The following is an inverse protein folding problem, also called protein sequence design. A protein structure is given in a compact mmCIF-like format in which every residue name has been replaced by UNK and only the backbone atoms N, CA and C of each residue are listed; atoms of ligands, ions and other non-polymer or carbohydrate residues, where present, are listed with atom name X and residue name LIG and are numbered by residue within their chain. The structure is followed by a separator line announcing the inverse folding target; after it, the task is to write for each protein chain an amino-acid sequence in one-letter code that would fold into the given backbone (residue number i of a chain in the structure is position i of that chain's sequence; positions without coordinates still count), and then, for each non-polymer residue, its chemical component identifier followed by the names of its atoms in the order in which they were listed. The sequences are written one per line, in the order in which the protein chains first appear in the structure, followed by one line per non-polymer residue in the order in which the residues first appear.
data_IF_808637539284
#
_entry.id   IF_808637539284
#
_cell.length_a   1.000
_cell.length_b   1.000
_cell.length_c   1.000
_cell.angle_alpha   90.00
_cell.angle_beta   90.00
_cell.angle_gamma   90.00
#
_symmetry.space_group_name_H-M   'P 1'
#
loop_
_entity.id
_entity.type
_entity.pdbx_description
1 polymer ?
#
# COMPACT_ATOMS: atom_id res chain seq x y z
N UNK A 1 1.68 -14.49 24.01
CA UNK A 1 3.06 -14.13 23.00
C UNK A 1 2.81 -12.44 22.51
N UNK A 2 1.00 -12.65 22.19
CA UNK A 2 0.69 -10.86 21.72
C UNK A 2 0.82 -9.77 22.22
N UNK A 3 0.78 -9.71 23.27
CA UNK A 3 0.56 -8.44 24.15
C UNK A 3 2.24 -7.29 24.42
N UNK A 4 3.59 -8.44 23.66
CA UNK A 4 4.38 -7.32 23.52
C UNK A 4 4.92 -6.80 22.26
N UNK A 5 3.27 -7.57 21.13
CA UNK A 5 3.62 -6.56 20.00
C UNK A 5 2.78 -5.02 19.97
N UNK A 6 2.08 -5.04 20.80
CA UNK A 6 1.43 -3.84 20.88
C UNK A 6 2.28 -2.54 21.09
N UNK A 7 2.72 -2.85 22.60
CA UNK A 7 3.73 -1.58 22.72
C UNK A 7 5.02 -1.11 21.66
N UNK A 8 5.25 -2.43 21.20
CA UNK A 8 6.02 -2.02 19.92
C UNK A 8 6.00 -1.07 18.60
N UNK A 9 4.19 -1.67 18.66
CA UNK A 9 3.35 -0.89 17.56
C UNK A 9 3.08 0.61 17.82
N UNK A 10 3.15 1.14 18.84
CA UNK A 10 2.10 1.79 19.57
C UNK A 10 3.85 3.26 19.78
N UNK A 11 5.04 2.41 19.93
CA UNK A 11 6.13 3.64 20.46
C UNK A 11 6.49 3.85 18.97
N UNK A 12 6.57 2.72 17.57
CA UNK A 12 6.98 3.21 16.39
C UNK A 12 5.83 4.24 16.07
N UNK A 13 4.47 3.72 15.79
CA UNK A 13 3.71 5.08 15.62
C UNK A 13 3.98 6.35 16.32
N UNK A 14 4.06 6.26 17.52
CA UNK A 14 4.57 7.40 18.12
C UNK A 14 5.84 7.97 17.31
N UNK A 15 6.95 7.25 17.15
CA UNK A 15 8.23 7.39 16.66
C UNK A 15 8.05 8.19 15.32
N UNK A 16 6.86 7.82 14.66
CA UNK A 16 6.96 7.98 12.78
C UNK A 16 6.29 9.10 12.41
N UNK A 17 5.10 9.26 13.55
CA UNK A 17 3.67 10.63 13.72
C UNK A 17 4.23 11.34 14.45
N UNK A 18 5.03 11.28 16.00
CA UNK A 18 5.17 12.19 16.83
C UNK A 18 3.94 13.08 16.93
N UNK A 19 2.54 12.52 16.46
CA UNK A 19 0.80 13.28 17.01
C UNK A 19 0.30 12.22 18.01
N UNK A 20 0.33 12.99 18.92
CA UNK A 20 -0.68 12.06 20.11
C UNK A 20 -1.75 11.79 19.45
N UNK A 21 -2.88 12.41 18.90
CA UNK A 21 -3.75 12.16 18.47
C UNK A 21 -3.96 10.60 17.67
N UNK A 22 -2.82 10.69 16.60
CA UNK A 22 -2.91 9.18 15.96
C UNK A 22 -2.80 8.02 16.82
N UNK A 23 -1.64 7.98 17.57
CA UNK A 23 -0.94 7.23 18.86
C UNK A 23 -2.03 6.93 19.43
N UNK A 24 -2.81 7.64 20.42
CA UNK A 24 -4.05 7.64 20.77
C UNK A 24 -5.49 6.48 19.96
N UNK A 25 -5.59 7.16 18.63
CA UNK A 25 -6.45 6.56 18.04
C UNK A 25 -6.33 4.85 17.43
N UNK A 26 -4.36 5.17 17.11
CA UNK A 26 -4.28 3.34 17.29
C UNK A 26 -4.47 2.57 18.10
N UNK A 27 -3.94 2.86 19.41
CA UNK A 27 -4.23 2.18 21.08
C UNK A 27 -5.89 2.16 20.99
N UNK A 28 -6.78 2.52 20.34
CA UNK A 28 -8.04 2.56 21.18
C UNK A 28 -8.34 1.21 19.77
N UNK A 29 -7.93 1.32 19.03
CA UNK A 29 -8.08 0.51 17.85
C UNK A 29 -7.93 -0.62 18.28
N UNK A 30 -6.07 -1.04 18.80
CA UNK A 30 -5.67 -1.97 19.24
C UNK A 30 -6.74 -2.97 20.57
N UNK A 31 -6.82 -1.96 21.47
CA UNK A 31 -7.77 -2.13 22.63
C UNK A 31 -9.63 -2.33 21.78
N UNK A 32 -9.80 -2.45 20.84
CA UNK A 32 -11.17 -2.79 20.50
C UNK A 32 -10.74 -4.32 19.48
N UNK A 33 -9.48 -4.34 19.01
CA UNK A 33 -9.76 -5.86 18.50
C UNK A 33 -8.74 -6.62 19.66
N UNK A 34 -8.30 -6.42 20.57
CA UNK A 34 -8.42 -7.15 21.88
C UNK A 34 -9.59 -7.60 22.59
N UNK A 35 -10.78 -6.88 22.81
CA UNK A 35 -11.94 -6.76 23.26
C UNK A 35 -13.11 -7.66 22.98
N UNK A 36 -13.20 -7.80 20.97
CA UNK A 36 -13.54 -8.59 20.12
C UNK A 36 -12.32 -10.03 19.97
N UNK A 37 -11.51 -10.00 20.10
CA UNK A 37 -10.78 -11.24 20.28
C UNK A 37 -10.23 -11.66 18.77
N UNK A 38 -10.50 -10.29 17.83
CA UNK A 38 -9.93 -10.38 16.17
C UNK A 38 -8.82 -9.89 16.54
N UNK A 39 -7.54 -9.82 17.29
CA UNK A 39 -6.36 -9.26 17.17
C UNK A 39 -5.50 -10.04 16.47
N UNK A 40 -5.56 -10.74 16.34
CA UNK A 40 -4.85 -12.38 15.94
C UNK A 40 -5.30 -12.20 14.02
N UNK A 41 -6.32 -12.09 13.58
CA UNK A 41 -6.72 -11.82 12.57
C UNK A 41 -6.01 -10.16 12.18
N UNK A 42 -6.58 -9.03 12.52
CA UNK A 42 -6.42 -7.87 12.70
C UNK A 42 -4.72 -7.82 12.09
N UNK A 43 -3.65 -8.87 12.66
CA UNK A 43 -2.30 -8.87 12.40
C UNK A 43 -1.84 -9.52 11.15
N UNK A 44 -2.61 -10.58 11.42
CA UNK A 44 -2.49 -11.01 10.07
C UNK A 44 -2.62 -10.74 8.51
N UNK A 45 -3.82 -9.61 8.42
CA UNK A 45 -4.33 -8.77 7.54
C UNK A 45 -2.89 -7.74 7.49
N UNK A 46 -2.71 -6.77 8.50
CA UNK A 46 -1.71 -6.09 8.45
C UNK A 46 -0.21 -6.44 7.94
N UNK A 47 0.05 -7.57 8.45
CA UNK A 47 1.18 -8.25 7.71
C UNK A 47 1.24 -8.75 5.98
N UNK A 48 0.45 -9.07 5.96
CA UNK A 48 -0.05 -9.09 4.52
C UNK A 48 -0.05 -7.91 3.92
N UNK A 49 -0.37 -6.86 3.81
CA UNK A 49 -0.62 -5.75 3.58
C UNK A 49 0.74 -5.12 3.89
N UNK A 50 1.12 -5.25 4.45
CA UNK A 50 2.55 -4.64 4.75
C UNK A 50 3.53 -5.31 3.81
N UNK A 51 3.59 -6.47 4.02
CA UNK A 51 4.69 -7.35 2.93
C UNK A 51 4.25 -6.88 1.42
N UNK A 52 2.91 -6.68 1.18
CA UNK A 52 2.21 -6.75 -0.98
C UNK A 52 2.81 -5.40 -1.03
N UNK A 53 2.47 -4.45 -0.07
CA UNK A 53 3.35 -2.80 -0.23
C UNK A 53 4.64 -2.82 -0.27
N UNK A 54 5.32 -3.36 0.31
CA UNK A 54 6.96 -3.12 0.36
C UNK A 54 7.58 -3.85 -1.09
N UNK A 55 6.34 -4.77 -1.47
CA UNK A 55 6.96 -5.46 -3.00
C UNK A 55 6.67 -4.46 -3.90
N UNK A 56 4.96 -4.33 -3.50
CA UNK A 56 4.45 -3.19 -4.85
C UNK A 56 5.61 -2.13 -4.76
N UNK A 57 6.29 -1.06 -3.90
CA UNK A 57 6.93 -0.62 -4.33
C UNK A 57 8.16 -0.61 -4.56
N UNK A 58 8.64 -2.00 -4.04
CA UNK A 58 10.08 -2.01 -4.61
C UNK A 58 10.21 -2.45 -6.40
N UNK A 59 9.21 -2.52 -6.78
CA UNK A 59 9.43 -2.46 -8.04
C UNK A 59 8.31 -2.07 -8.91
N UNK A 60 7.33 -1.01 -8.09
CA UNK A 60 6.91 -0.18 -8.92
C UNK A 60 7.41 1.04 -9.01
N UNK A 61 8.08 1.86 -8.02
CA UNK A 61 9.24 2.92 -8.23
C UNK A 61 9.81 2.85 -9.41
N UNK A 62 11.09 1.36 -9.46
CA UNK A 62 11.72 1.19 -11.23
C UNK A 62 11.38 1.50 -12.33
N UNK A 63 10.06 0.95 -12.08
CA UNK A 63 8.93 1.14 -13.13
C UNK A 63 8.24 2.15 -14.04
N UNK A 64 7.96 2.87 -12.51
CA UNK A 64 7.88 4.37 -12.97
C UNK A 64 8.80 5.18 -13.47
N UNK A 65 9.65 5.10 -12.62
CA UNK A 65 11.05 6.15 -13.41
C UNK A 65 11.30 5.60 -14.50
N UNK A 66 11.54 3.76 -14.68
CA UNK A 66 11.80 3.94 -16.59
C UNK A 66 10.27 4.49 -17.32
N UNK A 67 9.12 4.60 -16.64
CA UNK A 67 8.24 4.76 -17.75
C UNK A 67 8.25 6.67 -18.21
N UNK A 68 8.75 6.91 -16.78
CA UNK A 68 9.29 8.68 -16.70
C UNK A 68 10.30 9.40 -18.08
N UNK A 69 11.20 7.94 -18.11
CA UNK A 69 12.54 8.70 -18.89
C UNK A 69 12.46 7.92 -20.62
N UNK A 70 11.50 7.07 -20.64
CA UNK A 70 11.41 6.44 -22.15
C UNK A 70 10.14 6.34 -22.48
N UNK A 71 9.47 7.31 -23.49
CA UNK A 71 7.98 7.03 -24.01
C UNK A 71 7.19 6.11 -24.64
N UNK A 72 8.77 4.69 -25.18
CA UNK A 72 8.13 3.60 -25.64
C UNK A 72 8.12 2.53 -24.12
N UNK A 73 8.33 3.04 -23.22
CA UNK A 73 8.20 2.17 -22.30
C UNK A 73 6.49 2.17 -21.39
N UNK A 74 6.48 4.04 -21.37
CA UNK A 74 5.16 4.25 -21.25
C UNK A 74 4.08 3.68 -21.92
N UNK A 75 4.28 3.90 -23.35
CA UNK A 75 3.43 3.49 -24.35
C UNK A 75 3.11 1.66 -24.16
N UNK A 76 3.98 1.13 -23.63
CA UNK A 76 3.68 -0.65 -23.71
C UNK A 76 2.82 -0.77 -22.33
N UNK A 77 3.63 -0.26 -21.10
CA UNK A 77 3.46 -0.91 -19.39
C UNK A 77 2.15 0.03 -19.81
N UNK A 78 1.52 0.95 -19.94
CA UNK A 78 0.58 1.91 -19.90
C UNK A 78 -0.88 0.76 -19.98
N UNK A 79 -0.80 0.23 -21.34
CA UNK A 79 -2.28 -0.52 -21.48
C UNK A 79 -2.06 -1.68 -20.67
N UNK A 80 -0.95 -2.25 -20.01
CA UNK A 80 -1.22 -3.65 -19.64
C UNK A 80 -1.65 -2.76 -17.51
N UNK A 81 -1.29 -1.56 -17.39
CA UNK A 81 -1.24 -1.39 -16.07
C UNK A 81 -3.31 -1.31 -16.34
N UNK A 82 -3.69 -0.24 -17.25
CA UNK A 82 -5.68 -0.18 -17.78
C UNK A 82 -5.93 -1.78 -17.93
N UNK A 83 -5.34 -2.38 -17.96
CA UNK A 83 -5.91 -3.88 -17.93
C UNK A 83 -6.31 -4.33 -16.47
N UNK A 84 -5.31 -4.53 -15.66
CA UNK A 84 -4.81 -4.47 -14.48
C UNK A 84 -5.59 -4.28 -14.02
N UNK A 85 -6.22 -2.71 -13.70
CA UNK A 85 -7.35 -1.87 -12.81
C UNK A 85 -8.51 -2.28 -13.73
N UNK A 86 -8.70 -2.54 -14.87
CA UNK A 86 -9.83 -2.72 -15.35
C UNK A 86 -10.46 -4.08 -15.24
N UNK A 87 -9.92 -4.90 -15.09
CA UNK A 87 -10.44 -6.47 -15.30
C UNK A 87 -10.87 -6.01 -13.56
N UNK A 88 -11.99 -7.31 -13.37
CA UNK A 88 -12.27 -7.68 -12.03
C UNK A 88 -11.88 -8.32 -11.42
N UNK A 89 -12.01 -7.78 -9.87
CA UNK A 89 -10.56 -8.56 -9.38
C UNK A 89 -10.39 -10.22 -8.88
N UNK A 90 -11.82 -11.01 -9.21
CA UNK A 90 -12.20 -12.01 -9.43
C UNK A 90 -11.00 -12.81 -11.05
N UNK A 91 -10.98 -12.08 -11.65
CA UNK A 91 -10.50 -12.94 -12.77
C UNK A 91 -9.10 -12.70 -12.48
N UNK A 92 -8.40 -11.97 -11.94
CA UNK A 92 -6.97 -12.48 -11.78
C UNK A 92 -6.86 -14.02 -11.32
N UNK A 93 -7.84 -13.85 -10.14
CA UNK A 93 -8.20 -15.41 -9.28
C UNK A 93 -7.82 -16.71 -9.51
N UNK A 94 -8.47 -16.64 -10.69
CA UNK A 94 -8.80 -17.74 -11.38
C UNK A 94 -7.39 -18.54 -12.36
N UNK A 95 -6.95 -17.93 -12.89
CA UNK A 95 -5.71 -18.16 -13.19
C UNK A 95 -4.58 -18.57 -12.20
N UNK A 96 -4.43 -17.30 -11.24
CA UNK A 96 -4.20 -18.08 -9.96
C UNK A 96 -3.83 -19.18 -9.24
N UNK A 97 -5.19 -19.84 -9.32
CA UNK A 97 -5.39 -20.71 -8.61
C UNK A 97 -5.32 -22.25 -9.47
N UNK A 98 -5.46 -22.01 -10.76
CA UNK A 98 -4.37 -22.98 -11.51
C UNK A 98 -2.96 -22.87 -11.83
N UNK A 99 -2.35 -22.31 -11.48
CA UNK A 99 -0.99 -22.33 -11.45
C UNK A 99 -0.29 -22.70 -9.54
N UNK A 100 -1.16 -22.04 -8.89
CA UNK A 100 -0.58 -22.45 -7.48
C UNK A 100 -2.05 -23.28 -6.33
N UNK A 101 -1.11 -23.36 -5.81
CA UNK A 101 -2.07 -24.40 -4.70
C UNK A 101 -3.39 -23.08 -3.39
N UNK A 102 -4.14 -23.52 -3.77
CA UNK A 102 -4.89 -22.63 -2.95
C UNK A 102 -4.71 -22.03 -1.34
N UNK A 103 -3.72 -22.44 -0.78
CA UNK A 103 -3.44 -22.86 0.91
C UNK A 103 -2.45 -22.11 0.42
N UNK A 104 -1.73 -21.78 -0.85
CA UNK A 104 -0.08 -21.17 -1.09
C UNK A 104 -0.15 -19.79 -0.58
N UNK A 105 0.62 -18.68 0.52
CA UNK A 105 0.57 -17.26 0.57
C UNK A 105 1.11 -16.42 -1.16
N UNK A 106 2.12 -17.35 -1.75
CA UNK A 106 1.90 -16.90 -3.17
C UNK A 106 1.16 -16.46 -3.93
N UNK A 107 -0.19 -17.30 -3.96
CA UNK A 107 -1.64 -17.17 -4.64
C UNK A 107 -2.37 -15.48 -3.78
N UNK A 108 -2.56 -15.52 -3.16
CA UNK A 108 -3.24 -14.55 -2.77
C UNK A 108 -2.03 -13.22 -2.63
N UNK A 109 -1.26 -13.40 -2.40
CA UNK A 109 0.38 -12.62 -2.58
C UNK A 109 0.51 -11.82 -3.72
N UNK A 110 0.14 -12.58 -4.86
CA UNK A 110 0.69 -12.13 -6.24
C UNK A 110 -0.99 -11.14 -7.18
N UNK A 111 -2.23 -11.69 -6.41
CA UNK A 111 -3.19 -11.36 -6.81
C UNK A 111 -3.26 -9.89 -6.48
N UNK A 112 -3.10 -9.58 -4.62
CA UNK A 112 -2.91 -8.21 -4.30
C UNK A 112 -2.05 -7.64 -4.76
N UNK A 113 -0.92 -8.21 -5.18
CA UNK A 113 0.18 -7.56 -6.11
C UNK A 113 -0.53 -6.92 -7.50
N UNK A 114 -1.23 -7.58 -7.86
CA UNK A 114 -1.34 -7.54 -9.21
C UNK A 114 -2.33 -6.33 -9.16
N UNK A 115 -3.17 -6.20 -8.70
CA UNK A 115 -3.91 -5.42 -8.16
C UNK A 115 -3.73 -3.67 -8.08
N UNK A 116 -2.62 -3.95 -6.53
CA UNK A 116 -2.60 -2.76 -5.90
C UNK A 116 -0.92 -2.14 -6.15
N UNK A 117 -0.20 -2.82 -7.34
CA UNK A 117 1.24 -2.00 -7.77
C UNK A 117 1.04 -0.83 -8.82
N UNK A 118 -0.36 -0.92 -9.33
CA UNK A 118 -0.31 0.15 -10.83
C UNK A 118 -0.41 1.54 -10.39
N UNK A 119 -1.03 2.12 -9.08
CA UNK A 119 -1.21 3.43 -8.51
C UNK A 119 0.54 4.13 -8.21
N UNK A 120 1.33 2.52 -7.54
CA UNK A 120 2.53 3.30 -7.68
C UNK A 120 3.36 3.91 -8.43
N UNK A 121 3.33 2.75 -9.84
CA UNK A 121 3.83 3.03 -10.77
C UNK A 121 3.63 4.50 -11.21
N UNK A 122 2.02 4.68 -11.81
CA UNK A 122 1.32 5.86 -12.34
C UNK A 122 1.87 6.66 -11.25
N UNK A 123 1.88 7.43 -10.50
CA UNK A 123 2.01 8.59 -9.84
C UNK A 123 3.89 8.92 -9.32
N UNK A 124 4.65 7.39 -9.54
CA UNK A 124 6.26 7.74 -9.35
C UNK A 124 5.85 8.11 -10.86
N UNK A 125 5.86 7.56 -12.34
CA UNK A 125 6.33 8.31 -13.57
C UNK A 125 5.49 9.72 -13.73
N UNK A 126 4.37 9.84 -13.14
CA UNK A 126 3.66 11.24 -13.39
C UNK A 126 4.40 12.02 -12.26
N UNK A 127 4.85 12.05 -11.04
CA UNK A 127 5.87 12.90 -10.65
C UNK A 127 7.10 13.30 -10.91
N UNK A 128 7.76 12.30 -11.58
CA UNK A 128 8.96 12.76 -12.62
C UNK A 128 8.34 13.63 -13.51
N UNK A 129 7.66 13.23 -14.30
CA UNK A 129 7.52 13.94 -15.66
C UNK A 129 6.47 15.39 -14.96
N UNK A 130 6.29 15.74 -13.99
CA UNK A 130 5.54 17.00 -13.68
C UNK A 130 6.73 17.95 -12.91
N UNK A 131 7.86 17.49 -12.46
CA UNK A 131 8.99 18.56 -12.22
C UNK A 131 9.35 19.32 -13.02
N UNK A 132 9.73 20.41 -12.39
CA UNK A 132 9.83 21.94 -13.65
C UNK A 132 10.98 21.77 -14.35
N UNK A 133 10.94 22.31 -15.39
CA UNK A 133 12.19 21.88 -16.84
C UNK A 133 12.94 23.03 -16.68
N UNK A 134 12.74 23.98 -15.55
CA UNK A 134 13.51 25.17 -15.75
C UNK A 134 14.41 24.65 -14.45
N UNK A 135 14.20 23.56 -13.67
CA UNK A 135 14.83 23.00 -12.41
C UNK A 135 15.82 21.73 -13.22
N UNK A 136 15.15 21.26 -14.34
CA UNK A 136 15.90 20.74 -15.18
C UNK A 136 17.13 20.91 -15.71
N UNK A 137 16.73 21.88 -16.48
CA UNK A 137 17.89 22.81 -17.29
C UNK A 137 18.86 23.65 -16.44
N UNK A 138 18.60 24.06 -15.27
CA UNK A 138 19.40 24.50 -14.36
C UNK A 138 20.58 23.16 -13.95
N UNK A 139 20.04 22.46 -13.73
CA UNK A 139 20.86 20.85 -13.45
C UNK A 139 21.54 20.61 -14.26
N UNK A 140 21.30 20.78 -15.77
CA UNK A 140 22.29 20.60 -16.83
C UNK A 140 23.07 21.86 -16.71
N UNK A 141 23.04 22.85 -16.48
CA UNK A 141 23.57 23.71 -16.92
C UNK A 141 25.01 23.41 -15.66
N UNK A 142 24.85 23.09 -14.64
CA UNK A 142 25.62 22.74 -13.38
C UNK A 142 26.52 21.41 -13.79
N UNK A 143 26.41 20.93 -14.89
CA UNK A 143 26.65 19.60 -15.93
C UNK A 143 26.63 18.44 -14.77
N UNK A 144 25.47 18.02 -14.33
CA UNK A 144 25.01 16.82 -13.39
C UNK A 144 24.75 16.09 -14.83
N UNK A 145 25.04 14.99 -14.01
CA UNK A 145 24.50 13.42 -15.14
C UNK A 145 23.66 13.46 -14.76
N UNK A 146 23.08 12.48 -16.12
CA UNK A 146 21.25 11.38 -16.30
C UNK A 146 21.27 11.06 -14.40
N UNK A 147 21.76 10.46 -13.91
CA UNK A 147 22.08 9.63 -12.81
C UNK A 147 21.74 10.61 -11.47
N UNK A 148 23.01 11.73 -11.52
CA UNK A 148 23.10 12.46 -10.38
C UNK A 148 21.46 13.93 -10.70
N UNK A 149 21.07 14.03 -11.90
CA UNK A 149 19.73 14.40 -11.86
C UNK A 149 18.99 13.87 -11.72
N UNK A 150 18.46 12.33 -12.05
CA UNK A 150 17.46 11.48 -11.07
C UNK A 150 17.36 11.86 -9.82
N UNK A 151 18.48 11.07 -8.89
CA UNK A 151 18.58 10.96 -8.01
C UNK A 151 18.59 12.45 -6.57
N UNK A 152 19.16 13.50 -7.37
CA UNK A 152 19.34 14.89 -6.31
C UNK A 152 17.81 15.80 -6.74
N UNK A 153 17.43 15.66 -7.89
CA UNK A 153 16.39 16.64 -8.08
C UNK A 153 15.16 16.32 -8.45
N UNK A 154 15.15 15.25 -9.44
CA UNK A 154 13.60 14.78 -9.98
C UNK A 154 13.71 13.91 -8.97
N UNK A 155 13.83 12.96 -8.46
CA UNK A 155 13.19 12.09 -7.32
C UNK A 155 12.76 12.69 -6.03
N UNK A 156 13.60 13.48 -5.04
CA UNK A 156 13.64 14.60 -4.40
C UNK A 156 11.86 15.46 -4.31
N UNK A 157 12.41 16.16 -5.54
CA UNK A 157 10.76 16.64 -5.78
C UNK A 157 9.59 15.57 -6.74
N UNK A 158 9.75 14.68 -7.06
CA UNK A 158 8.84 13.91 -7.38
C UNK A 158 8.05 13.26 -5.51
N UNK A 159 8.50 13.28 -4.84
CA UNK A 159 8.48 12.37 -3.47
C UNK A 159 7.07 12.56 -3.26
N UNK A 160 6.78 13.58 -3.15
CA UNK A 160 5.08 13.95 -2.82
C UNK A 160 3.96 12.61 -3.74
N UNK A 161 4.36 13.10 -4.84
CA UNK A 161 3.39 12.48 -5.66
C UNK A 161 3.95 10.56 -5.31
N UNK A 162 5.14 10.04 -5.52
CA UNK A 162 5.28 8.77 -4.85
C UNK A 162 4.94 8.63 -3.76
N UNK A 163 5.37 9.00 -2.91
CA UNK A 163 4.14 8.90 -1.55
C UNK A 163 2.96 8.89 -1.51
N UNK A 164 1.90 9.56 -2.02
CA UNK A 164 0.81 9.37 -2.72
C UNK A 164 0.79 7.92 -3.43
N UNK A 165 1.31 7.74 -4.42
CA UNK A 165 1.57 6.32 -5.08
C UNK A 165 1.20 5.20 -3.94
N UNK A 166 1.88 5.28 -3.24
CA UNK A 166 2.41 4.19 -1.63
C UNK A 166 0.68 4.19 -0.91
N UNK A 167 0.58 5.68 -0.54
CA UNK A 167 -0.60 5.35 0.26
C UNK A 167 -1.76 5.38 -0.67
N UNK A 168 -1.43 5.16 -1.58
CA UNK A 168 -2.96 4.57 -3.10
C UNK A 168 -2.55 2.96 -3.25
N UNK A 169 -1.64 2.54 -3.14
CA UNK A 169 -1.17 1.37 -2.94
C UNK A 169 -1.20 0.22 -1.82
N UNK A 170 -0.89 0.87 -0.45
CA UNK A 170 -1.80 0.54 0.75
C UNK A 170 -3.37 0.07 0.95
N UNK A 171 -3.72 1.17 0.42
CA UNK A 171 -5.48 1.29 0.21
C UNK A 171 -6.18 0.00 -0.66
N UNK A 172 -5.21 -0.15 -1.98
CA UNK A 172 -5.94 -1.21 -2.65
C UNK A 172 -5.42 -2.27 -2.49
N UNK A 173 -4.33 -2.07 -1.67
CA UNK A 173 -3.92 -3.67 -0.94
C UNK A 173 -4.78 -4.29 0.01
N UNK A 174 -5.45 -3.54 1.05
CA UNK A 174 -6.60 -3.62 2.25
C UNK A 174 -7.65 -3.89 1.38
N UNK A 175 -8.04 -3.32 0.25
CA UNK A 175 -9.47 -3.38 -0.33
C UNK A 175 -9.42 -5.10 -0.79
N UNK A 176 -8.29 -5.05 -1.61
CA UNK A 176 -7.83 -7.07 -2.12
C UNK A 176 -7.85 -7.67 -1.33
N UNK A 177 -7.16 -7.40 -0.66
CA UNK A 177 -6.65 -8.65 0.96
C UNK A 177 -8.25 -9.38 1.51
N UNK A 178 -9.42 -8.48 1.44
CA UNK A 178 -10.50 -8.84 1.85
C UNK A 178 -10.86 -9.97 0.88
N UNK A 179 -11.22 -9.52 -0.40
CA UNK A 179 -11.18 -10.74 -1.42
C UNK A 179 -10.78 -11.59 -2.09
N UNK A 180 -8.96 -11.59 -1.66
CA UNK A 180 -8.30 -12.37 -2.03
C UNK A 180 -8.67 -13.95 -0.37
N UNK A 181 -9.55 -13.33 0.81
CA UNK A 181 -10.01 -13.87 1.88
C UNK A 181 -10.59 -15.36 0.88
N UNK A 182 -11.47 -15.00 -0.55
CA UNK A 182 -11.96 -16.43 -1.04
C UNK A 182 -10.81 -16.85 -1.58
N UNK A 183 -9.86 -17.31 -1.58
CA UNK A 183 -8.80 -18.01 -2.17
C UNK A 183 -7.53 -18.20 -0.46
N UNK A 184 -8.41 -17.74 0.57
CA UNK A 184 -7.77 -18.69 1.95
C UNK A 184 -6.70 -17.73 2.81
N UNK A 185 -7.08 -16.16 1.84
CA UNK A 185 -5.84 -15.75 2.74
C UNK A 185 -6.12 -15.14 3.79
N UNK A 186 -5.86 -15.70 4.86
CA UNK A 186 -6.36 -15.68 6.58
C UNK A 186 -5.86 -13.86 6.85
N UNK A 187 -6.73 -13.52 7.76
CA UNK A 187 -7.18 -12.42 8.34
C UNK A 187 -8.53 -11.71 8.08
N UNK A 188 -8.50 -10.59 8.63
CA UNK A 188 -10.19 -10.33 8.96
C UNK A 188 -11.04 -10.33 7.80
N UNK A 189 -10.51 -10.69 6.98
CA UNK A 189 -11.47 -11.03 5.33
C UNK A 189 -11.75 -12.33 5.80
N UNK A 190 -12.11 -13.78 6.20
CA UNK A 190 -12.01 -14.77 6.63
C UNK A 190 -13.24 -14.89 7.22
N UNK A 191 -13.13 -14.13 8.51
CA UNK A 191 -14.47 -13.85 9.61
C UNK A 191 -15.41 -12.97 8.67
N UNK A 192 -15.36 -11.54 7.91
CA UNK A 192 -16.41 -11.25 6.70
C UNK A 192 -16.97 -12.57 6.31
N UNK A 193 -16.16 -13.07 5.70
CA UNK A 193 -16.99 -14.42 4.45
C UNK A 193 -17.48 -15.32 5.36
N UNK A 194 -16.48 -15.67 6.79
CA UNK A 194 -17.60 -16.73 7.64
C UNK A 194 -18.71 -16.25 7.63
N UNK A 195 -19.10 -14.70 8.30
CA UNK A 195 -20.55 -14.11 8.64
C UNK A 195 -21.30 -14.22 7.64
N UNK A 196 -21.10 -13.81 6.07
CA UNK A 196 -21.81 -13.85 5.24
C UNK A 196 -22.05 -15.03 5.04
N UNK A 197 -21.18 -16.32 4.77
CA UNK A 197 -21.90 -17.74 4.49
C UNK A 197 -22.65 -18.29 5.59
N UNK A 198 -22.31 -18.26 6.87
CA UNK A 198 -22.93 -18.63 7.90
C UNK A 198 -23.97 -17.86 7.97
N UNK A 199 -24.53 -17.01 7.79
CA UNK A 199 -25.33 -15.41 8.44
C UNK A 199 -24.97 -15.61 10.03
N UNK A 200 -23.62 -15.11 10.32
CA UNK A 200 -23.21 -14.89 11.55
C UNK A 200 -22.94 -13.40 11.28
N UNK A 201 -24.18 -12.91 11.02
CA UNK A 201 -24.13 -11.39 11.17
C UNK A 201 -23.18 -10.56 11.85
N UNK A 202 -23.16 -10.82 13.28
CA UNK A 202 -22.20 -10.19 14.61
C UNK A 202 -21.17 -10.13 14.13
N UNK A 203 -20.52 -11.49 13.62
CA UNK A 203 -19.08 -11.95 13.72
C UNK A 203 -18.61 -11.13 12.26
N UNK A 204 -19.35 -10.94 10.93
CA UNK A 204 -19.02 -10.53 9.98
C UNK A 204 -19.26 -9.10 10.04
N UNK A 205 -19.92 -8.24 10.52
CA UNK A 205 -20.03 -6.89 10.75
C UNK A 205 -19.35 -6.48 11.93
N UNK A 206 -18.11 -6.99 12.95
CA UNK A 206 -17.33 -6.70 13.75
C UNK A 206 -15.70 -6.99 12.95
N UNK A 207 -16.22 -7.99 12.00
CA UNK A 207 -14.55 -7.89 11.59
C UNK A 207 -14.67 -7.09 10.17
N UNK A 208 -15.88 -6.51 9.49
CA UNK A 208 -16.46 -5.48 8.76
C UNK A 208 -15.77 -4.45 8.64
N UNK A 209 -16.16 -3.69 10.56
CA UNK A 209 -16.23 -2.78 11.27
C UNK A 209 -14.21 -2.95 11.48
N UNK A 210 -13.72 -3.82 11.83
CA UNK A 210 -12.33 -4.13 11.74
C UNK A 210 -11.38 -3.41 11.10
N UNK A 211 -12.12 -3.71 10.04
CA UNK A 211 -11.32 -3.94 8.50
C UNK A 211 -11.36 -1.92 8.31
N UNK A 212 -12.53 -1.28 8.25
CA UNK A 212 -12.69 0.07 8.17
C UNK A 212 -11.64 0.60 9.10
N UNK A 213 -11.59 0.27 10.27
CA UNK A 213 -10.94 0.67 11.66
C UNK A 213 -8.97 0.45 11.37
N UNK A 214 -8.88 -0.34 10.48
CA UNK A 214 -7.78 -0.48 10.04
C UNK A 214 -7.40 0.33 8.72
N UNK A 215 -8.43 0.21 7.92
CA UNK A 215 -8.24 1.19 6.85
C UNK A 215 -7.81 2.75 7.25
N UNK A 216 -8.69 3.39 8.22
CA UNK A 216 -7.95 4.74 9.01
C UNK A 216 -7.42 5.19 9.36
N UNK A 217 -6.60 3.75 10.34
CA UNK A 217 -5.22 3.83 10.60
C UNK A 217 -4.26 3.73 9.83
N UNK A 218 -4.25 3.00 8.54
CA UNK A 218 -2.93 3.10 8.14
C UNK A 218 -2.99 4.09 7.16
N UNK A 219 -4.22 4.63 6.45
CA UNK A 219 -4.39 5.88 5.82
C UNK A 219 -3.84 7.19 6.84
N UNK A 220 -4.44 7.58 8.15
CA UNK A 220 -3.71 8.93 8.88
C UNK A 220 -1.76 8.38 9.21
N UNK A 221 -1.30 7.39 9.08
CA UNK A 221 -0.25 6.83 9.83
C UNK A 221 0.83 7.47 8.16
N UNK A 222 0.60 6.83 7.13
CA UNK A 222 1.22 7.21 5.67
C UNK A 222 1.16 8.86 4.91
N UNK A 223 -0.17 9.67 5.87
CA UNK A 223 -0.45 10.86 5.25
C UNK A 223 0.69 11.57 5.79
N UNK A 224 0.21 11.33 7.35
CA UNK A 224 1.24 11.76 8.26
C UNK A 224 2.42 11.72 8.24
N UNK A 225 2.86 10.80 7.77
CA UNK A 225 4.72 10.40 7.47
C UNK A 225 4.82 11.06 6.01
N UNK A 226 4.57 11.04 5.55
CA UNK A 226 4.22 11.94 3.69
C UNK A 226 4.43 13.74 4.54
N UNK A 227 3.42 14.34 5.09
CA UNK A 227 3.71 15.84 5.66
C UNK A 227 4.76 15.81 6.13
N UNK A 228 6.00 14.67 7.43
CA UNK A 228 7.04 15.46 7.53
C UNK A 228 7.98 15.01 6.54
N UNK A 229 7.92 14.18 5.54
CA UNK A 229 9.08 14.48 4.58
C UNK A 229 8.72 15.86 3.91
N UNK A 230 8.02 16.61 3.74
CA UNK A 230 7.87 17.65 2.95
C UNK A 230 8.12 18.75 3.79
N UNK A 231 7.84 18.73 5.47
CA UNK A 231 8.04 19.76 6.56
C UNK A 231 9.40 19.54 6.66
N UNK A 232 10.16 18.85 6.54
CA UNK A 232 11.75 18.83 6.38
C UNK A 232 12.53 18.99 5.04
N UNK A 233 11.78 19.61 4.30
CA UNK A 233 12.66 20.25 3.28
C UNK A 233 12.27 21.64 2.60
N UNK A 234 11.68 22.11 3.60
CA UNK A 234 11.33 23.97 3.40
C UNK A 234 12.08 24.64 4.40
N UNK A 235 13.16 23.58 5.23
CA UNK A 235 14.13 23.97 6.18
C UNK A 235 15.57 23.98 5.14
#
# INVERSE_FOLDING_TARGET
MYKRQVPLILFGTQYVTKSFRITFLVAFCFVFFLFTDHYTYAIQTLSIIFVCTILCTLIGIPIGILMSKKDTAQRIITPVLDMLQTLPTFVYLIPLIFLFKITEPKLYGLAIMFYSIVPVIRLTNLGIRLVDKNLIEAADAYGMTPRQKLINVEIPLALPNIMAGVNQTIMMSLAMVVIASLVSAPGLGTLVLDGINNLRLGVGFVAGFGIVVLAVILDRISKTALARIDESREI
#
